data_IF_579630832304
#
_entry.id   IF_579630832304
#
_cell.length_a   1.000
_cell.length_b   1.000
_cell.length_c   1.000
_cell.angle_alpha   90.00
_cell.angle_beta   90.00
_cell.angle_gamma   90.00
#
_symmetry.space_group_name_H-M   'P 1'
#
loop_
_entity.id
_entity.type
_entity.pdbx_description
1 polymer ?
#
# COMPACT_ATOMS: atom_id res chain seq x y z
N UNK A 1 -11.60 -10.59 16.96
CA UNK A 1 -12.07 -11.73 16.99
C UNK A 1 -13.59 -11.63 16.31
N UNK A 2 -13.85 -10.25 16.15
CA UNK A 2 -15.80 -10.22 15.02
C UNK A 2 -15.81 -10.55 13.99
N UNK A 3 -13.97 -10.63 13.16
CA UNK A 3 -13.66 -10.87 12.21
C UNK A 3 -13.63 -9.95 10.60
N UNK A 4 -13.81 -8.15 11.58
CA UNK A 4 -13.88 -7.20 10.64
C UNK A 4 -12.57 -6.68 10.09
N UNK A 5 -11.23 -7.25 10.38
CA UNK A 5 -10.13 -7.26 9.75
C UNK A 5 -9.73 -8.57 8.92
N UNK A 6 -9.55 -8.58 7.62
CA UNK A 6 -9.13 -9.67 7.34
C UNK A 6 -7.13 -9.42 7.28
N UNK A 7 -6.58 -10.60 7.32
CA UNK A 7 -5.05 -10.07 7.03
C UNK A 7 -4.81 -11.34 6.11
N UNK A 8 -3.85 -10.83 4.94
CA UNK A 8 -3.55 -11.73 4.33
C UNK A 8 -1.87 -11.53 4.10
N UNK A 9 -1.19 -12.54 4.30
CA UNK A 9 -1.65 -13.76 4.32
C UNK A 9 -2.35 -14.32 5.95
N UNK A 10 -3.22 -15.12 5.41
CA UNK A 10 -3.77 -15.46 6.97
C UNK A 10 -3.08 -15.73 8.22
N UNK A 11 -1.74 -16.71 7.66
CA UNK A 11 -1.01 -16.31 8.78
C UNK A 11 -0.56 -15.78 9.70
N UNK A 12 -0.42 -14.53 9.48
CA UNK A 12 -0.21 -13.54 10.06
C UNK A 12 -1.14 -13.14 11.78
N UNK A 13 -2.73 -13.35 10.93
CA UNK A 13 -3.46 -13.41 12.24
C UNK A 13 -3.38 -13.99 13.35
N UNK A 14 -2.17 -15.41 13.34
CA UNK A 14 -2.26 -15.56 14.84
C UNK A 14 -1.13 -15.14 15.25
N UNK A 15 0.25 -14.56 14.31
CA UNK A 15 0.51 -13.47 15.07
C UNK A 15 0.96 -12.48 15.49
N UNK A 16 -0.57 -11.97 15.30
CA UNK A 16 -0.99 -10.77 15.17
C UNK A 16 -1.48 -10.55 16.55
N UNK A 17 -2.43 -11.44 16.74
CA UNK A 17 -3.26 -12.38 18.58
C UNK A 17 -2.45 -12.14 18.97
N UNK A 18 -1.26 -13.22 19.09
CA UNK A 18 -0.86 -13.11 20.07
C UNK A 18 0.51 -12.00 20.50
N UNK A 19 0.73 -11.40 19.94
CA UNK A 19 0.93 -10.06 20.46
C UNK A 19 0.66 -9.13 21.26
N UNK A 20 -1.00 -9.06 20.21
CA UNK A 20 -1.70 -8.09 21.08
C UNK A 20 -2.38 -8.63 22.88
N UNK A 21 -2.48 -9.77 22.96
CA UNK A 21 -2.69 -10.15 24.07
C UNK A 21 -1.03 -9.94 25.14
N UNK A 22 0.06 -9.93 24.75
CA UNK A 22 0.99 -9.71 25.92
C UNK A 22 1.57 -8.76 25.78
N UNK A 23 0.45 -7.87 25.12
CA UNK A 23 1.24 -6.24 24.96
C UNK A 23 1.83 -5.50 26.05
N UNK A 24 2.11 -4.58 26.40
CA UNK A 24 2.88 -3.78 27.84
C UNK A 24 2.15 -2.04 27.25
N UNK A 25 1.70 -1.20 28.19
CA UNK A 25 1.54 -0.10 28.28
C UNK A 25 3.04 0.41 27.41
N UNK A 26 2.45 1.07 26.51
CA UNK A 26 3.27 1.95 25.25
C UNK A 26 3.82 3.42 25.86
N UNK A 27 5.00 3.46 26.08
CA UNK A 27 5.58 4.40 26.42
C UNK A 27 5.74 5.08 25.54
N UNK A 28 5.20 6.51 25.18
CA UNK A 28 4.96 7.56 24.06
C UNK A 28 5.50 8.41 23.98
N UNK A 29 6.84 8.83 25.16
CA UNK A 29 7.61 10.05 25.29
C UNK A 29 8.71 9.81 24.69
N UNK A 30 9.15 10.57 24.27
CA UNK A 30 11.28 10.52 23.75
C UNK A 30 11.61 11.62 23.98
N UNK A 31 12.97 11.68 24.42
CA UNK A 31 13.94 12.56 24.44
C UNK A 31 14.60 12.90 23.75
N UNK A 32 13.92 13.36 22.37
CA UNK A 32 14.60 13.44 21.35
C UNK A 32 14.12 15.11 20.65
N UNK A 33 15.12 15.01 19.32
CA UNK A 33 14.77 16.75 19.15
C UNK A 33 13.53 17.55 18.34
N UNK A 34 13.37 15.71 17.53
CA UNK A 34 12.49 16.01 16.17
C UNK A 34 11.38 15.11 16.18
N UNK A 35 9.94 16.09 16.88
CA UNK A 35 8.80 15.18 16.72
C UNK A 35 7.48 16.00 17.16
N UNK A 36 6.52 16.12 17.80
CA UNK A 36 5.79 16.63 18.44
C UNK A 36 5.75 16.93 19.57
N UNK A 37 6.46 18.24 19.89
CA UNK A 37 6.05 18.37 21.24
C UNK A 37 5.25 17.66 22.23
N UNK A 38 4.92 17.09 23.73
CA UNK A 38 4.11 16.69 24.18
C UNK A 38 3.03 18.06 25.08
N UNK A 39 1.72 17.83 24.48
CA UNK A 39 1.17 18.66 25.29
C UNK A 39 0.86 19.10 26.60
N UNK A 40 2.10 18.87 26.80
CA UNK A 40 2.01 18.78 28.73
C UNK A 40 2.67 19.84 29.70
N UNK A 41 2.36 20.98 30.20
CA UNK A 41 2.77 22.11 31.09
C UNK A 41 3.13 21.59 32.44
N UNK A 42 3.66 22.19 33.09
CA UNK A 42 4.61 21.19 34.58
C UNK A 42 4.73 23.23 35.28
N UNK A 43 4.18 23.85 36.68
CA UNK A 43 4.18 24.36 37.42
C UNK A 43 5.35 24.99 37.42
N UNK A 44 6.37 26.28 37.59
CA UNK A 44 7.89 26.18 37.92
C UNK A 44 7.81 26.62 39.50
N UNK A 45 7.16 27.93 39.56
CA UNK A 45 7.28 28.43 40.67
C UNK A 45 5.73 28.45 41.55
N UNK A 46 5.37 27.12 41.68
CA UNK A 46 4.60 26.74 43.13
C UNK A 46 4.79 25.53 43.74
N UNK A 47 4.41 25.37 44.63
CA UNK A 47 5.18 24.21 46.03
C UNK A 47 4.65 23.06 44.51
N UNK A 48 6.15 21.87 44.15
CA UNK A 48 5.47 20.61 43.54
C UNK A 48 4.54 19.20 43.97
N UNK A 49 3.94 19.87 43.58
CA UNK A 49 2.65 18.88 43.46
C UNK A 49 2.89 18.12 42.11
N UNK A 50 2.49 16.97 41.87
CA UNK A 50 2.65 15.98 41.03
C UNK A 50 1.78 16.93 39.74
N UNK A 51 1.18 18.02 39.70
CA UNK A 51 0.61 18.75 38.99
C UNK A 51 0.81 19.36 38.15
N UNK A 52 0.05 18.81 36.50
CA UNK A 52 0.71 19.41 35.47
C UNK A 52 -0.70 19.94 34.51
N UNK A 53 -0.84 20.38 33.63
CA UNK A 53 -2.02 20.85 32.37
C UNK A 53 -1.63 20.27 31.30
N UNK A 54 -2.67 19.55 30.69
CA UNK A 54 -2.79 19.38 29.22
C UNK A 54 -3.49 19.96 28.15
N UNK A 55 -2.96 20.45 27.35
CA UNK A 55 -3.89 22.14 26.55
C UNK A 55 -3.30 22.10 25.46
N UNK A 56 -3.85 22.25 24.34
CA UNK A 56 -3.68 22.66 23.22
C UNK A 56 -2.78 23.52 22.59
N UNK A 57 -2.65 24.94 23.79
CA UNK A 57 -1.85 25.96 23.00
C UNK A 57 -0.71 26.58 24.78
N UNK A 58 -0.07 27.00 25.16
CA UNK A 58 0.60 27.98 26.19
C UNK A 58 -0.46 28.34 26.76
N UNK A 59 -0.99 29.29 26.23
CA UNK A 59 -2.38 29.94 26.97
C UNK A 59 -3.18 29.52 27.44
N UNK A 60 -4.33 28.43 27.03
CA UNK A 60 -4.86 27.89 27.64
C UNK A 60 -4.43 26.45 28.57
N UNK A 61 -3.13 26.24 28.98
CA UNK A 61 -2.86 25.76 29.69
C UNK A 61 -2.26 26.91 31.09
N UNK A 62 -1.56 27.74 30.87
CA UNK A 62 -1.90 29.07 31.35
C UNK A 62 -3.60 29.65 31.57
N UNK A 63 -4.19 29.66 31.51
CA UNK A 63 -5.96 29.87 31.89
C UNK A 63 -5.97 28.48 32.91
N UNK A 64 -6.06 27.63 32.56
CA UNK A 64 -6.26 26.18 33.54
C UNK A 64 -5.40 26.52 34.42
N UNK A 65 -4.41 26.99 34.79
CA UNK A 65 -3.28 26.53 35.70
C UNK A 65 -3.41 27.83 37.03
N UNK A 66 -4.04 28.69 36.25
CA UNK A 66 -4.36 30.57 36.76
C UNK A 66 -5.49 30.09 37.36
N UNK A 67 -6.57 29.14 37.06
CA UNK A 67 -8.23 28.81 38.25
C UNK A 67 -7.58 28.28 38.84
N UNK A 68 -6.68 26.98 39.37
CA UNK A 68 -5.98 26.58 40.27
C UNK A 68 -5.34 27.13 41.28
N UNK A 69 -4.47 27.29 40.57
CA UNK A 69 -2.67 28.05 41.50
C UNK A 69 -2.51 29.51 41.47
N UNK A 70 -3.53 30.60 40.89
CA UNK A 70 -3.58 31.52 40.98
C UNK A 70 -2.32 32.38 39.99
N UNK A 71 -2.92 33.50 39.88
CA UNK A 71 -2.77 34.24 38.48
C UNK A 71 -1.04 34.39 38.10
N UNK A 72 -0.23 34.19 39.41
CA UNK A 72 1.43 34.40 39.30
C UNK A 72 1.80 32.97 39.27
N UNK A 73 1.16 32.50 38.75
CA UNK A 73 1.46 30.95 37.98
C UNK A 73 2.22 30.63 37.35
N UNK A 74 3.46 30.35 36.53
CA UNK A 74 4.36 30.11 35.45
C UNK A 74 4.46 28.64 35.21
N UNK A 75 4.61 28.66 33.95
CA UNK A 75 4.22 27.03 33.32
C UNK A 75 5.79 26.79 32.46
N UNK A 76 6.14 25.93 32.40
CA UNK A 76 7.08 24.83 31.49
C UNK A 76 6.61 23.81 30.80
N UNK A 77 6.45 23.61 29.64
CA UNK A 77 6.23 22.60 28.57
C UNK A 77 7.04 21.45 28.67
N UNK A 78 6.46 20.37 29.14
CA UNK A 78 7.65 19.23 28.63
C UNK A 78 8.46 19.17 27.83
N UNK A 79 9.84 18.81 27.27
CA UNK A 79 10.82 19.09 26.54
C UNK A 79 10.72 18.03 25.85
N UNK A 80 10.03 16.67 26.54
CA UNK A 80 9.70 15.31 25.37
C UNK A 80 9.06 15.66 24.37
N UNK A 81 9.42 14.84 23.10
CA UNK A 81 8.44 14.62 22.39
C UNK A 81 7.86 13.39 21.56
N UNK A 82 6.30 13.06 21.18
CA UNK A 82 5.98 12.24 20.86
C UNK A 82 6.83 11.41 19.87
N UNK A 83 6.52 9.70 20.49
CA UNK A 83 7.09 8.92 19.53
C UNK A 83 6.33 8.83 17.95
N UNK A 84 7.13 8.71 17.19
CA UNK A 84 7.22 8.94 15.98
C UNK A 84 5.85 8.01 15.41
N UNK A 85 5.45 6.57 16.11
CA UNK A 85 4.53 5.93 15.71
C UNK A 85 3.25 6.11 16.52
N UNK A 86 3.24 7.34 17.14
CA UNK A 86 2.13 7.94 17.63
C UNK A 86 1.60 8.91 16.55
N UNK A 87 2.41 9.44 16.19
CA UNK A 87 1.75 10.10 14.73
C UNK A 87 1.64 9.44 13.60
N UNK A 88 2.35 8.92 13.59
CA UNK A 88 2.09 7.12 11.99
C UNK A 88 0.59 6.78 11.99
N UNK A 89 0.56 6.38 13.73
CA UNK A 89 -0.68 5.47 13.92
C UNK A 89 -2.10 6.09 13.81
N UNK A 90 -1.88 7.76 13.33
CA UNK A 90 -3.05 8.81 13.47
C UNK A 90 -3.84 8.35 11.79
N UNK A 91 -2.44 8.00 10.71
CA UNK A 91 -2.82 8.59 9.55
C UNK A 91 -4.19 8.12 9.10
N UNK A 92 -4.70 7.14 9.40
CA UNK A 92 -5.77 6.52 8.79
C UNK A 92 -7.08 7.42 8.16
N UNK A 93 -7.14 8.58 9.43
CA UNK A 93 -8.32 9.33 9.91
C UNK A 93 -7.68 10.76 9.94
N UNK A 94 -6.38 11.22 10.64
CA UNK A 94 -6.01 12.48 9.80
C UNK A 94 -5.65 12.59 8.78
N UNK A 95 -5.30 12.32 7.73
CA UNK A 95 -5.27 12.49 6.13
C UNK A 95 -6.64 12.65 5.81
N UNK A 96 -7.51 12.36 6.12
CA UNK A 96 -8.90 12.65 5.71
C UNK A 96 -9.82 13.77 6.70
N UNK A 97 -8.97 14.18 7.29
CA UNK A 97 -10.15 15.44 7.98
C UNK A 97 -10.01 15.35 9.50
N UNK A 98 -9.47 13.81 10.14
CA UNK A 98 -9.80 13.96 11.80
C UNK A 98 -9.06 15.20 12.16
N UNK A 99 -9.47 15.80 13.50
CA UNK A 99 -10.46 15.41 13.98
C UNK A 99 -11.83 16.03 13.81
N UNK A 100 -12.10 16.81 12.62
CA UNK A 100 -13.45 16.79 12.43
C UNK A 100 -14.19 15.76 11.27
N UNK A 101 -15.31 14.75 12.60
CA UNK A 101 -15.23 13.77 11.59
C UNK A 101 -17.16 14.50 10.87
N UNK A 102 -16.99 15.51 10.62
CA UNK A 102 -18.28 16.15 10.21
C UNK A 102 -17.70 16.36 8.28
N UNK A 103 -16.55 16.41 8.11
CA UNK A 103 -15.88 16.85 6.95
C UNK A 103 -16.23 15.48 5.62
N UNK A 104 -16.61 16.45 4.52
CA UNK A 104 -17.11 15.04 3.36
C UNK A 104 -15.62 13.66 2.87
N UNK A 105 -14.69 13.81 2.73
CA UNK A 105 -13.18 13.07 2.90
C UNK A 105 -13.07 11.82 4.23
N UNK A 106 -13.72 12.91 4.88
CA UNK A 106 -13.65 11.50 6.35
C UNK A 106 -15.13 10.58 6.81
N UNK A 107 -16.26 11.07 5.09
CA UNK A 107 -17.58 10.08 5.55
C UNK A 107 -17.33 9.61 4.30
N UNK A 108 -16.40 10.19 3.65
CA UNK A 108 -16.06 9.42 2.07
C UNK A 108 -14.77 8.04 2.22
N UNK A 109 -14.10 8.38 2.81
CA UNK A 109 -12.70 7.65 2.62
C UNK A 109 -12.55 6.77 3.53
N UNK A 110 -13.37 7.08 5.20
CA UNK A 110 -12.98 6.32 6.30
C UNK A 110 -14.01 5.39 7.06
N UNK A 111 -13.83 4.14 7.37
CA UNK A 111 -12.65 3.66 6.71
C UNK A 111 -12.31 2.87 5.71
N UNK A 112 -10.99 2.78 5.57
CA UNK A 112 -10.30 2.33 3.75
C UNK A 112 -10.75 1.16 4.04
N UNK A 113 -10.55 0.49 2.42
CA UNK A 113 -10.95 -0.74 1.98
C UNK A 113 -9.75 -1.67 2.27
N UNK A 114 -8.37 -1.04 2.43
CA UNK A 114 -7.30 -1.94 2.41
C UNK A 114 -5.80 -1.29 2.97
N UNK A 115 -5.22 -1.87 3.46
CA UNK A 115 -3.96 -1.60 3.70
C UNK A 115 -3.22 -2.20 3.32
N UNK A 116 -1.96 -1.70 2.61
CA UNK A 116 -0.44 -2.38 2.27
C UNK A 116 0.60 -1.92 2.76
N UNK A 117 1.46 -2.60 3.13
CA UNK A 117 2.61 -2.62 3.55
C UNK A 117 3.62 -3.40 4.00
N UNK A 118 4.48 -4.04 4.28
CA UNK A 118 5.15 -4.94 4.70
C UNK A 118 5.20 -5.76 5.89
N UNK A 119 5.56 -6.86 6.05
CA UNK A 119 5.23 -7.27 7.26
C UNK A 119 6.03 -6.87 8.70
N UNK A 120 7.05 -6.28 8.52
CA UNK A 120 7.89 -5.73 9.32
C UNK A 120 7.73 -4.93 10.13
N UNK A 121 6.38 -3.81 9.92
CA UNK A 121 6.07 -2.86 10.62
C UNK A 121 4.68 -2.65 10.54
N UNK A 122 4.22 -4.43 10.62
CA UNK A 122 3.19 -4.78 11.41
C UNK A 122 2.77 -4.55 12.96
N UNK A 123 3.42 -4.26 13.62
CA UNK A 123 3.22 -4.27 14.89
C UNK A 123 3.38 -2.57 15.28
N UNK A 124 4.41 -2.13 14.79
CA UNK A 124 4.89 -1.17 14.90
C UNK A 124 4.11 0.20 14.33
N UNK A 125 3.09 -0.44 12.98
CA UNK A 125 2.35 0.99 12.37
C UNK A 125 1.24 0.76 12.55
N UNK A 126 0.53 -0.84 11.16
CA UNK A 126 -0.38 -1.32 11.40
C UNK A 126 -1.46 -1.60 12.85
N UNK A 127 -0.54 -2.10 13.81
CA UNK A 127 -1.72 -2.34 14.86
C UNK A 127 -1.52 -1.10 15.69
N UNK A 128 -0.89 0.03 15.47
CA UNK A 128 -0.95 1.24 16.44
C UNK A 128 -1.86 2.00 15.61
N UNK A 129 -2.47 1.89 14.35
CA UNK A 129 -3.34 2.48 13.55
C UNK A 129 -4.67 2.24 14.34
N UNK A 130 -4.80 0.42 14.07
CA UNK A 130 -6.03 -0.33 14.44
C UNK A 130 -6.26 0.52 16.34
N UNK A 131 -5.01 -0.02 16.56
CA UNK A 131 -5.51 0.69 18.42
C UNK A 131 -5.98 2.35 18.25
N UNK A 132 -5.90 3.01 17.47
CA UNK A 132 -5.98 4.34 17.68
C UNK A 132 -7.39 4.45 16.93
N UNK A 133 -7.48 3.89 15.60
CA UNK A 133 -9.15 4.48 14.85
C UNK A 133 -9.91 3.62 16.28
N UNK A 134 -9.61 2.04 16.61
CA UNK A 134 -10.91 1.93 17.67
C UNK A 134 -10.90 2.71 18.97
N UNK A 135 -9.76 3.64 19.19
CA UNK A 135 -9.57 4.37 20.83
C UNK A 135 -10.25 5.66 20.36
N UNK A 136 -10.07 6.07 19.30
CA UNK A 136 -10.21 7.53 18.84
C UNK A 136 -11.89 8.04 17.87
N UNK A 137 -12.35 6.84 17.29
CA UNK A 137 -13.16 6.85 15.96
C UNK A 137 -13.86 5.50 16.06
N UNK A 138 -14.41 4.79 17.20
CA UNK A 138 -14.96 3.34 17.57
C UNK A 138 -15.04 2.64 16.48
N UNK A 139 -13.73 2.38 15.05
CA UNK A 139 -14.22 2.46 14.13
C UNK A 139 -12.40 1.59 13.66
N UNK A 140 -12.40 0.55 13.39
CA UNK A 140 -11.10 -0.27 12.59
C UNK A 140 -11.39 0.51 11.60
N UNK A 141 -9.46 0.90 11.19
CA UNK A 141 -9.44 2.55 9.95
C UNK A 141 -9.25 1.12 8.92
N UNK A 142 -9.34 -0.09 8.62
CA UNK A 142 -9.34 -0.64 7.44
C UNK A 142 -10.53 -2.24 7.96
N UNK A 143 -10.63 -2.72 6.70
CA UNK A 143 -11.28 -4.13 6.65
C UNK A 143 -10.11 -5.15 6.15
N UNK A 144 -9.37 -4.93 5.29
CA UNK A 144 -8.24 -5.88 4.75
C UNK A 144 -6.90 -5.10 5.32
N UNK A 145 -6.20 -5.96 5.51
CA UNK A 145 -4.42 -5.60 5.74
C UNK A 145 -3.78 -6.87 4.80
N UNK A 146 -3.24 -6.09 3.48
CA UNK A 146 -2.34 -6.92 2.79
C UNK A 146 -0.83 -6.39 3.24
N UNK A 147 -0.45 -7.88 3.93
CA UNK A 147 1.27 -7.76 4.11
C UNK A 147 2.29 -8.29 2.82
N UNK A 148 2.91 -7.76 2.49
CA UNK A 148 4.02 -7.87 0.90
C UNK A 148 5.06 -8.57 2.13
N UNK A 149 6.18 -9.27 1.43
CA UNK A 149 7.31 -9.63 2.00
C UNK A 149 8.49 -8.73 1.48
N UNK A 150 9.87 -8.63 1.93
CA UNK A 150 11.02 -7.69 2.04
C UNK A 150 11.26 -7.88 0.28
N UNK A 151 11.64 -6.90 0.04
CA UNK A 151 12.57 -7.07 -1.48
C UNK A 151 14.08 -7.51 -0.73
N UNK A 152 14.41 -8.58 -1.28
CA UNK A 152 15.91 -8.90 -1.11
C UNK A 152 17.34 -8.87 -2.36
N UNK A 153 18.55 -8.79 -1.74
CA UNK A 153 19.40 -8.59 -2.80
C UNK A 153 19.30 -10.18 -3.49
N UNK A 154 20.11 -10.22 -5.05
CA UNK A 154 19.66 -11.73 -5.22
C UNK A 154 20.50 -12.67 -4.60
N UNK A 155 21.07 -12.39 -3.70
CA UNK A 155 21.44 -13.83 -2.34
C UNK A 155 20.73 -13.53 -1.90
N UNK A 156 19.36 -13.16 -1.42
CA UNK A 156 18.55 -13.25 -0.52
C UNK A 156 18.50 -12.49 0.86
N UNK A 157 19.72 -11.51 0.88
CA UNK A 157 19.80 -10.56 2.16
C UNK A 157 18.81 -9.44 2.31
N UNK A 158 18.85 -8.63 3.19
CA UNK A 158 18.01 -7.30 3.50
C UNK A 158 19.06 -6.42 2.75
N UNK A 159 18.87 -5.70 2.32
CA UNK A 159 19.42 -4.71 1.48
C UNK A 159 19.53 -3.40 2.65
N UNK A 160 20.72 -2.74 2.19
CA UNK A 160 21.27 -2.08 3.44
C UNK A 160 21.73 -1.15 2.90
N UNK A 161 21.92 0.31 2.82
CA UNK A 161 22.95 1.34 2.64
C UNK A 161 24.83 0.61 3.30
N UNK A 162 24.32 0.07 4.45
CA UNK A 162 26.30 -0.31 5.00
C UNK A 162 26.82 -1.83 4.54
N UNK A 163 25.89 -2.45 3.67
CA UNK A 163 25.70 -3.24 3.14
C UNK A 163 26.44 -3.61 1.38
N UNK A 164 25.79 -1.91 1.07
CA UNK A 164 25.92 -1.77 -0.55
C UNK A 164 25.24 -2.56 -1.52
N UNK A 165 24.39 -3.25 -0.65
CA UNK A 165 23.75 -4.35 -1.69
C UNK A 165 22.47 -3.49 -2.13
N UNK A 166 21.79 -2.35 -1.57
CA UNK A 166 20.97 -1.85 -2.13
C UNK A 166 20.58 -1.41 -3.71
N UNK A 167 19.29 -1.82 -4.87
CA UNK A 167 19.38 -1.57 -5.69
C UNK A 167 18.19 -0.37 -5.69
N UNK A 168 18.86 0.56 -6.62
CA UNK A 168 18.37 2.03 -6.23
C UNK A 168 17.42 1.98 -7.34
N UNK A 169 15.66 2.15 -7.07
CA UNK A 169 14.94 2.04 -7.99
C UNK A 169 15.23 2.97 -9.51
N UNK A 170 15.66 4.17 -8.81
CA UNK A 170 15.67 5.27 -10.48
C UNK A 170 16.81 5.06 -11.13
N UNK A 171 17.79 4.03 -10.71
CA UNK A 171 18.72 3.37 -11.42
C UNK A 171 17.97 2.28 -12.37
N UNK A 172 17.71 1.51 -11.60
CA UNK A 172 16.56 0.45 -12.15
C UNK A 172 15.49 0.79 -13.09
N UNK A 173 14.83 2.18 -13.28
CA UNK A 173 14.20 2.33 -14.27
C UNK A 173 14.63 3.39 -15.27
N UNK A 174 16.03 3.64 -15.11
CA UNK A 174 17.04 4.13 -16.10
C UNK A 174 17.50 3.29 -16.71
N UNK A 175 18.12 2.02 -16.36
CA UNK A 175 18.74 0.98 -17.19
C UNK A 175 17.36 0.12 -18.05
N UNK A 176 16.08 -0.56 -17.00
CA UNK A 176 15.24 -1.04 -17.45
C UNK A 176 13.91 -0.57 -17.76
N UNK A 177 13.73 0.38 -17.29
CA UNK A 177 12.18 0.95 -17.75
C UNK A 177 11.61 0.89 -16.25
N UNK A 178 10.06 1.53 -16.21
CA UNK A 178 9.34 1.84 -14.89
C UNK A 178 8.37 0.75 -14.90
N UNK A 179 7.88 0.21 -16.11
CA UNK A 179 7.06 -1.15 -16.63
C UNK A 179 8.10 -2.12 -16.44
N UNK A 180 8.92 -2.54 -16.75
CA UNK A 180 9.83 -3.79 -16.33
C UNK A 180 10.31 -3.61 -14.87
N UNK A 181 10.63 -2.76 -14.02
CA UNK A 181 10.99 -2.87 -12.62
C UNK A 181 9.40 -3.07 -12.34
N UNK A 182 8.06 -2.38 -12.27
CA UNK A 182 7.03 -2.80 -11.62
C UNK A 182 6.67 -4.52 -12.30
N UNK A 183 6.64 -4.69 -13.56
CA UNK A 183 6.55 -6.15 -13.35
C UNK A 183 7.51 -7.49 -13.11
N UNK A 184 8.44 -7.04 -12.96
CA UNK A 184 9.70 -7.72 -12.32
C UNK A 184 9.21 -8.14 -10.70
N UNK A 185 8.73 -6.79 -9.89
CA UNK A 185 8.19 -7.13 -8.29
C UNK A 185 6.82 -7.82 -8.53
N UNK A 186 5.93 -7.55 -9.82
CA UNK A 186 4.70 -8.14 -9.26
C UNK A 186 4.82 -9.50 -9.82
N UNK A 187 5.30 -9.83 -10.59
CA UNK A 187 5.80 -11.51 -10.93
C UNK A 187 6.31 -12.31 -10.09
N UNK A 188 6.23 -11.51 -8.77
CA UNK A 188 6.88 -12.58 -8.01
C UNK A 188 6.63 -12.03 -6.36
N UNK A 189 5.36 -10.93 -6.10
CA UNK A 189 4.73 -10.53 -5.27
C UNK A 189 3.88 -11.17 -4.77
N UNK A 190 4.42 -12.83 -4.00
CA UNK A 190 3.34 -13.25 -3.06
C UNK A 190 2.92 -12.60 -1.73
N UNK A 191 1.97 -12.60 -1.55
CA UNK A 191 2.08 -11.93 -0.15
C UNK A 191 2.42 -12.45 1.09
N UNK A 192 3.42 -11.86 1.80
CA UNK A 192 4.37 -12.29 2.79
C UNK A 192 5.42 -13.13 2.67
N UNK A 193 5.65 -13.51 1.15
CA UNK A 193 7.38 -13.76 1.08
C UNK A 193 8.27 -12.84 0.51
N UNK A 194 9.27 -12.94 1.22
CA UNK A 194 9.95 -12.21 0.56
C UNK A 194 10.69 -12.67 -1.14
N UNK A 195 11.18 -11.48 -1.59
CA UNK A 195 12.08 -11.71 -3.55
C UNK A 195 13.01 -11.12 -3.52
N UNK A 196 14.07 -12.05 -3.57
CA UNK A 196 14.82 -11.60 -4.30
C UNK A 196 14.92 -10.69 -5.79
N UNK A 197 15.20 -9.61 -5.56
CA UNK A 197 15.27 -8.51 -6.94
C UNK A 197 16.74 -8.91 -7.36
N UNK A 198 16.55 -10.01 -9.16
CA UNK A 198 17.80 -10.28 -10.16
C UNK A 198 17.85 -10.14 -11.30
N UNK A 199 18.79 -9.08 -11.38
CA UNK A 199 18.85 -8.81 -12.70
C UNK A 199 18.37 -9.60 -14.10
N UNK A 200 18.53 -10.83 -13.59
CA UNK A 200 17.99 -11.70 -14.77
C UNK A 200 16.34 -11.18 -14.36
N UNK A 201 15.54 -11.39 -13.26
CA UNK A 201 14.13 -10.76 -13.42
C UNK A 201 14.00 -9.13 -14.22
N UNK A 202 14.67 -8.58 -14.32
CA UNK A 202 14.80 -7.53 -14.86
C UNK A 202 15.31 -7.63 -16.23
N UNK A 203 15.96 -8.00 -16.85
CA UNK A 203 16.13 -8.24 -18.26
C UNK A 203 14.65 -9.12 -19.10
N UNK A 204 14.06 -10.04 -17.71
CA UNK A 204 12.98 -10.64 -18.38
C UNK A 204 12.11 -9.83 -18.63
N UNK A 205 11.98 -8.73 -17.75
CA UNK A 205 10.35 -7.94 -17.24
C UNK A 205 10.72 -6.83 -18.82
N UNK A 206 12.35 -6.14 -18.98
CA UNK A 206 12.29 -5.91 -19.98
C UNK A 206 12.31 -6.30 -21.19
N UNK A 207 12.71 -7.18 -21.37
CA UNK A 207 12.14 -8.00 -22.58
C UNK A 207 10.88 -8.10 -23.28
N UNK A 208 10.04 -8.74 -22.49
CA UNK A 208 8.58 -8.70 -22.36
C UNK A 208 8.09 -7.63 -22.93
N UNK A 209 8.42 -6.67 -21.88
CA UNK A 209 7.77 -5.02 -22.11
C UNK A 209 8.10 -4.87 -23.77
N UNK A 210 9.44 -5.53 -24.42
CA UNK A 210 9.72 -5.09 -25.24
C UNK A 210 9.05 -5.88 -26.65
N UNK A 211 8.30 -6.84 -26.03
CA UNK A 211 7.85 -7.61 -27.36
C UNK A 211 6.17 -7.13 -27.11
N UNK A 212 5.62 -6.37 -25.87
CA UNK A 212 4.17 -5.68 -26.17
C UNK A 212 4.52 -4.61 -26.88
N UNK A 213 5.95 -3.94 -27.15
CA UNK A 213 5.77 -2.99 -27.49
C UNK A 213 5.73 -3.54 -29.60
N UNK A 214 6.95 -4.64 -29.82
CA UNK A 214 6.94 -5.10 -31.52
C UNK A 214 5.73 -5.13 -31.41
N UNK A 215 4.60 -6.13 -30.79
CA UNK A 215 3.39 -6.48 -31.17
C UNK A 215 2.36 -5.59 -31.86
N UNK A 216 2.44 -4.06 -30.59
CA UNK A 216 1.87 -3.45 -30.94
C UNK A 216 1.99 -2.51 -32.33
N UNK A 217 3.44 -2.28 -32.53
CA UNK A 217 4.21 -1.44 -33.32
C UNK A 217 3.90 -2.23 -34.93
N UNK A 218 3.63 -3.86 -34.72
CA UNK A 218 3.06 -4.42 -36.03
C UNK A 218 1.54 -4.53 -36.24
N UNK A 219 0.68 -4.21 -35.08
CA UNK A 219 -1.00 -4.25 -35.07
C UNK A 219 -1.02 -1.75 -36.19
N UNK A 220 -0.29 -1.71 -35.41
CA UNK A 220 -0.39 -0.35 -36.20
C UNK A 220 0.36 -0.10 -37.51
N UNK A 221 1.23 -0.26 -37.61
CA UNK A 221 1.83 -0.74 -38.83
C UNK A 221 0.81 -1.33 -40.17
N UNK A 222 0.12 -2.23 -39.93
CA UNK A 222 -0.94 -3.63 -40.58
C UNK A 222 -2.12 -2.48 -40.53
N UNK A 223 -2.71 -1.83 -39.32
CA UNK A 223 -3.91 -0.40 -39.46
C UNK A 223 -3.62 0.65 -40.59
N UNK A 224 -2.78 1.24 -40.54
CA UNK A 224 -2.00 2.05 -41.77
C UNK A 224 -2.49 1.73 -42.81
N UNK A 225 -1.93 0.42 -43.40
CA UNK A 225 -2.14 -0.42 -44.64
C UNK A 225 -3.69 -0.74 -44.81
N UNK A 226 -4.65 -0.81 -43.94
CA UNK A 226 -6.29 -1.24 -44.11
C UNK A 226 -6.93 -0.42 -43.55
N UNK A 227 -6.88 0.74 -43.61
CA UNK A 227 -7.49 2.09 -42.67
C UNK A 227 -8.90 1.83 -42.87
N UNK A 228 -9.56 1.59 -43.67
CA UNK A 228 -11.33 1.64 -44.01
C UNK A 228 -12.13 0.34 -43.18
N UNK A 229 -11.38 -0.30 -43.50
CA UNK A 229 -12.30 -1.94 -42.45
C UNK A 229 -12.28 -1.96 -41.40
N UNK A 230 -10.86 -1.46 -40.68
CA UNK A 230 -10.55 -1.48 -38.91
C UNK A 230 -11.63 -0.64 -38.67
N UNK A 231 -11.32 0.62 -38.91
CA UNK A 231 -12.34 1.82 -38.09
C UNK A 231 -13.04 1.70 -38.25
N UNK A 232 -14.28 1.03 -39.01
CA UNK A 232 -15.99 0.46 -38.72
C UNK A 232 -15.86 -0.45 -37.43
N UNK A 233 -14.81 -1.33 -37.54
CA UNK A 233 -14.92 -2.71 -37.14
C UNK A 233 -14.88 -1.74 -34.92
N UNK A 234 -13.70 -1.13 -35.17
CA UNK A 234 -13.89 -0.69 -33.67
C UNK A 234 -15.07 0.70 -33.32
N UNK A 235 -15.72 1.07 -33.90
CA UNK A 235 -16.67 2.58 -33.87
C UNK A 235 -17.90 1.26 -33.20
N UNK A 236 -18.46 0.44 -33.69
CA UNK A 236 -19.08 -0.78 -32.93
C UNK A 236 -18.58 -1.39 -31.55
N UNK A 237 -17.36 -1.16 -31.71
CA UNK A 237 -16.96 -1.73 -29.95
C UNK A 237 -16.59 -3.52 -30.33
N UNK A 238 -16.16 -3.27 -31.35
CA UNK A 238 -15.54 -5.17 -31.82
C UNK A 238 -16.47 -6.23 -31.21
N UNK A 239 -18.15 -5.65 -31.84
CA UNK A 239 -19.05 -6.73 -30.78
C UNK A 239 -19.55 -7.65 -32.68
N UNK A 240 -19.50 -8.60 -31.80
CA UNK A 240 -19.60 -10.13 -33.04
C UNK A 240 -21.48 -10.95 -32.33
N UNK A 241 -21.98 -11.07 -33.00
CA UNK A 241 -23.00 -12.19 -32.68
C UNK A 241 -22.48 -13.52 -32.89
N UNK A 242 -23.36 -14.87 -31.98
CA UNK A 242 -22.70 -15.93 -32.42
C UNK A 242 -22.69 -16.30 -33.62
N UNK A 243 -23.36 -16.23 -34.46
CA UNK A 243 -23.01 -16.64 -36.00
C UNK A 243 -21.78 -16.11 -36.78
N UNK A 244 -21.64 -14.95 -36.75
CA UNK A 244 -20.20 -13.93 -36.69
C UNK A 244 -19.09 -15.12 -35.77
N UNK A 245 -19.01 -15.05 -34.77
CA UNK A 245 -17.88 -15.74 -34.16
C UNK A 245 -18.11 -17.55 -34.57
N UNK A 246 -19.35 -17.80 -34.84
CA UNK A 246 -19.02 -19.45 -35.55
C UNK A 246 -18.48 -19.77 -36.96
N UNK A 247 -18.79 -18.37 -37.79
CA UNK A 247 -18.07 -18.25 -39.15
C UNK A 247 -16.36 -17.97 -38.74
N UNK A 248 -15.81 -17.00 -38.19
CA UNK A 248 -14.32 -16.80 -37.93
C UNK A 248 -13.99 -18.06 -38.08
N UNK A 249 -12.63 -18.17 -38.69
CA UNK A 249 -11.37 -19.02 -38.94
C UNK A 249 -10.95 -19.95 -37.40
N UNK A 250 -10.75 -20.56 -37.42
CA UNK A 250 -10.22 -21.61 -36.26
C UNK A 250 -9.72 -20.99 -35.06
N UNK A 251 -8.59 -20.17 -35.79
CA UNK A 251 -7.49 -19.60 -34.98
C UNK A 251 -7.74 -18.50 -34.35
N UNK A 252 -8.77 -17.75 -34.78
CA UNK A 252 -8.94 -16.47 -34.12
C UNK A 252 -10.04 -16.85 -33.23
N UNK A 253 -11.38 -17.91 -33.23
CA UNK A 253 -12.15 -18.62 -32.09
C UNK A 253 -11.42 -18.94 -31.20
N UNK A 254 -10.18 -19.60 -31.32
CA UNK A 254 -9.34 -19.99 -30.33
C UNK A 254 -9.19 -19.13 -29.60
N UNK A 255 -8.47 -18.11 -29.82
CA UNK A 255 -7.72 -17.20 -29.40
C UNK A 255 -8.28 -15.99 -28.82
N UNK A 256 -10.00 -15.72 -29.78
CA UNK A 256 -10.70 -15.12 -28.64
C UNK A 256 -11.08 -15.85 -26.62
N UNK A 257 -11.64 -16.87 -27.87
CA UNK A 257 -11.92 -18.23 -26.35
C UNK A 257 -10.63 -17.79 -25.29
N UNK A 258 -9.22 -18.18 -25.74
CA UNK A 258 -8.27 -17.90 -24.94
C UNK A 258 -7.91 -16.55 -23.67
N UNK A 259 -8.36 -15.53 -24.76
CA UNK A 259 -8.62 -14.20 -24.12
C UNK A 259 -9.63 -14.26 -23.24
N UNK A 260 -10.78 -14.35 -23.67
CA UNK A 260 -11.88 -14.68 -22.28
C UNK A 260 -11.63 -15.34 -21.30
N UNK A 261 -10.72 -16.51 -21.59
CA UNK A 261 -10.11 -17.24 -20.52
C UNK A 261 -9.57 -16.46 -19.22
N UNK A 262 -8.59 -15.93 -20.15
CA UNK A 262 -7.31 -14.88 -19.48
C UNK A 262 -8.04 -13.85 -18.72
N UNK A 263 -9.10 -13.29 -19.15
CA UNK A 263 -10.04 -12.00 -18.92
C UNK A 263 -10.48 -12.30 -17.26
N UNK A 264 -11.09 -13.68 -17.40
CA UNK A 264 -12.03 -14.49 -16.54
C UNK A 264 -10.98 -14.41 -15.23
N UNK A 265 -9.56 -15.06 -15.27
CA UNK A 265 -8.81 -15.34 -14.55
C UNK A 265 -7.84 -14.33 -14.25
N UNK A 266 -7.35 -13.15 -14.65
CA UNK A 266 -6.75 -12.04 -14.01
C UNK A 266 -8.03 -11.35 -13.45
N UNK A 267 -8.97 -11.33 -13.71
CA UNK A 267 -10.00 -10.48 -12.67
C UNK A 267 -10.30 -11.39 -11.57
N UNK A 268 -10.58 -12.82 -11.42
CA UNK A 268 -10.35 -13.24 -10.18
C UNK A 268 -9.61 -13.20 -8.90
N UNK A 269 -8.13 -13.35 -9.87
CA UNK A 269 -6.74 -12.88 -9.30
C UNK A 269 -6.93 -11.41 -8.47
N UNK A 270 -7.12 -10.49 -9.44
CA UNK A 270 -7.09 -9.40 -8.83
C UNK A 270 -8.31 -9.25 -7.51
N UNK A 271 -9.31 -9.59 -7.70
CA UNK A 271 -10.46 -9.34 -7.17
C UNK A 271 -10.04 -10.52 -5.50
N UNK A 272 -8.66 -11.48 -5.51
CA UNK A 272 -8.31 -12.09 -4.68
C UNK A 272 -7.12 -11.27 -3.41
N UNK A 273 -7.05 -10.07 -4.19
CA UNK A 273 -5.39 -9.27 -4.07
C UNK A 273 -4.12 -10.49 -4.45
N UNK A 274 -3.70 -11.43 -5.65
CA UNK A 274 -3.02 -12.01 -6.47
C UNK A 274 -2.67 -11.80 -7.22
N UNK A 275 -1.43 -10.89 -6.94
CA UNK A 275 -0.65 -10.64 -8.55
C UNK A 275 0.01 -11.22 -9.21
N UNK A 276 1.03 -12.23 -8.16
CA UNK A 276 2.06 -12.83 -9.02
C UNK A 276 1.39 -13.91 -10.25
N UNK A 277 0.46 -14.44 -9.89
CA UNK A 277 0.07 -15.51 -10.93
C UNK A 277 -0.36 -15.21 -12.11
N UNK A 278 -1.27 -14.18 -11.61
CA UNK A 278 -2.23 -13.60 -13.71
C UNK A 278 -1.34 -12.40 -14.43
N UNK A 279 0.06 -11.66 -13.63
CA UNK A 279 1.43 -11.39 -14.76
C UNK A 279 2.00 -12.43 -15.14
N UNK A 280 1.98 -13.70 -14.61
CA UNK A 280 2.46 -14.49 -15.43
C UNK A 280 1.74 -15.07 -16.55
N UNK A 281 0.60 -15.26 -16.54
CA UNK A 281 -0.45 -16.29 -17.36
C UNK A 281 -0.70 -14.84 -18.09
N UNK A 282 -0.68 -13.67 -18.36
CA UNK A 282 -0.88 -12.12 -19.17
C UNK A 282 0.21 -12.48 -20.35
N UNK A 283 1.41 -12.76 -19.14
CA UNK A 283 3.18 -12.98 -20.19
C UNK A 283 2.76 -14.30 -21.21
N UNK A 284 2.71 -15.26 -20.86
CA UNK A 284 2.50 -16.16 -21.38
C UNK A 284 1.23 -16.35 -22.89
N UNK A 285 0.02 -15.61 -22.36
CA UNK A 285 -0.39 -15.68 -23.43
C UNK A 285 -0.27 -14.76 -24.71
N UNK A 286 0.52 -13.80 -24.47
CA UNK A 286 0.91 -12.64 -25.36
C UNK A 286 2.13 -13.02 -25.85
N UNK A 287 3.16 -14.12 -25.66
CA UNK A 287 4.04 -14.83 -26.09
C UNK A 287 3.81 -15.78 -26.50
N UNK A 288 3.21 -16.91 -26.28
CA UNK A 288 3.00 -17.80 -26.41
C UNK A 288 1.58 -17.72 -27.15
N UNK A 289 0.43 -17.35 -26.76
CA UNK A 289 -0.77 -17.26 -27.87
C UNK A 289 -1.08 -16.47 -29.11
N UNK A 290 -0.54 -15.27 -28.81
CA UNK A 290 -0.86 -14.08 -29.50
C UNK A 290 0.16 -13.85 -30.50
N UNK A 291 1.48 -13.35 -30.31
CA UNK A 291 2.50 -13.70 -30.90
C UNK A 291 3.45 -14.45 -31.56
N UNK A 292 3.30 -15.98 -31.25
CA UNK A 292 4.13 -16.74 -32.07
C UNK A 292 2.92 -18.10 -32.42
N UNK A 293 1.99 -17.72 -32.19
CA UNK A 293 1.27 -18.19 -33.41
C UNK A 293 0.41 -17.31 -34.42
#
# INVERSE_FOLDING_TARGET
ESGEIRIQPERYTKIWRGWLQEKQPWCISRQLWWGHRIPVFYPTNKPASDRYFVARSEEEALAQARAELGDDVELRQDPDVLDTWFSSGLWPFATVGWPDESGEDFKTFYPATMLETGYDILFFWVARMVMMGLALTDRSPFSEIYLHGLVRDEKGQKMSKTKGNVVDPLESIGEYGTDALRFALLTSSVPGMDTPLSKGMLDNAKSFANKIWNVGRFIITEYEKSESSIKEAYTTGMAFTESEFRAMPWPERALISKLHGLVSNVTQALMENSFAPPTKALKEFLQEDFASW
#
